data_IF_204356437178
#
_entry.id   IF_204356437178
#
_cell.length_a   1.000
_cell.length_b   1.000
_cell.length_c   1.000
_cell.angle_alpha   90.00
_cell.angle_beta   90.00
_cell.angle_gamma   90.00
#
_symmetry.space_group_name_H-M   'P 1'
#
loop_
_entity.id
_entity.type
_entity.pdbx_description
1 polymer ?
#
# COMPACT_ATOMS: atom_id res chain seq x y z
N UNK A 1 2.54 -11.46 9.94
CA UNK A 1 3.40 -10.43 10.28
C UNK A 1 3.87 -10.12 10.84
N UNK A 2 5.01 -9.39 10.31
CA UNK A 2 6.67 -9.81 11.44
C UNK A 2 6.60 -7.99 12.30
N UNK A 3 6.15 -6.99 11.74
CA UNK A 3 6.57 -5.43 12.19
C UNK A 3 5.39 -5.36 13.55
N UNK A 4 6.15 -4.99 14.42
CA UNK A 4 5.36 -4.31 15.56
C UNK A 4 4.61 -3.47 15.00
N UNK A 5 3.35 -2.75 15.80
CA UNK A 5 2.77 -1.63 16.01
C UNK A 5 3.94 -0.05 15.96
N UNK A 6 4.97 0.04 16.20
CA UNK A 6 5.50 1.04 16.25
C UNK A 6 6.65 0.63 15.15
N UNK A 7 7.02 0.03 14.43
CA UNK A 7 8.12 -0.15 13.16
C UNK A 7 6.70 0.08 11.79
N UNK A 8 5.70 -0.14 11.97
CA UNK A 8 4.29 0.21 11.07
C UNK A 8 3.80 1.48 10.90
N UNK A 9 3.92 2.14 12.29
CA UNK A 9 4.02 3.50 12.94
C UNK A 9 4.71 4.48 12.15
N UNK A 10 6.27 4.54 12.04
CA UNK A 10 7.08 5.30 11.85
C UNK A 10 7.01 5.15 10.24
N UNK A 11 6.94 3.41 9.67
CA UNK A 11 6.94 3.39 8.23
C UNK A 11 5.91 4.20 7.39
N UNK A 12 4.62 4.42 8.56
CA UNK A 12 3.31 5.14 7.63
C UNK A 12 3.69 6.48 7.65
N UNK A 13 4.22 6.90 8.88
CA UNK A 13 4.64 8.01 8.89
C UNK A 13 5.99 8.70 7.80
N UNK A 14 6.45 8.31 7.42
CA UNK A 14 7.96 8.67 6.68
C UNK A 14 7.16 8.69 5.10
N UNK A 15 6.64 7.13 4.91
CA UNK A 15 5.78 7.00 3.51
C UNK A 15 4.84 8.54 3.33
N UNK A 16 4.07 8.75 4.09
CA UNK A 16 3.28 9.56 3.74
C UNK A 16 4.03 11.12 3.55
N UNK A 17 4.38 11.10 4.42
CA UNK A 17 5.49 12.55 4.81
C UNK A 17 6.47 12.70 3.12
N UNK A 18 7.00 11.83 2.44
CA UNK A 18 8.08 11.44 1.77
C UNK A 18 6.48 11.63 -0.01
N UNK A 19 5.55 10.97 0.71
CA UNK A 19 4.53 11.25 -0.71
C UNK A 19 3.95 12.69 -1.01
N UNK A 20 3.65 13.17 0.28
CA UNK A 20 3.14 14.25 0.09
C UNK A 20 3.55 15.36 -0.19
N UNK A 21 5.05 15.46 0.13
CA UNK A 21 6.24 16.43 -0.32
C UNK A 21 6.04 16.52 -1.91
N UNK A 22 6.10 15.18 -2.30
CA UNK A 22 6.03 14.81 -4.09
C UNK A 22 5.03 15.32 -4.64
N UNK A 23 4.00 14.53 -4.23
CA UNK A 23 2.55 14.99 -4.71
C UNK A 23 2.79 16.48 -4.91
N UNK A 24 2.61 17.87 -3.91
CA UNK A 24 3.38 19.00 -4.01
C UNK A 24 3.87 19.55 -4.44
N UNK A 25 4.74 19.12 -4.76
CA UNK A 25 5.99 19.69 -5.58
C UNK A 25 6.24 18.95 -7.47
N UNK A 26 5.21 18.22 -7.90
CA UNK A 26 5.60 17.13 -8.79
C UNK A 26 4.00 17.52 -9.68
N UNK A 27 2.94 17.24 -9.21
CA UNK A 27 1.67 16.94 -9.65
C UNK A 27 0.95 18.50 -9.83
N UNK A 28 0.83 18.73 -11.04
CA UNK A 28 0.27 20.10 -11.58
C UNK A 28 -1.21 20.07 -11.89
N UNK A 29 -1.69 20.61 -12.42
CA UNK A 29 -3.26 20.49 -13.20
C UNK A 29 -2.55 19.56 -14.78
N UNK A 30 -1.60 20.20 -14.73
CA UNK A 30 -1.92 19.28 -16.77
C UNK A 30 -1.11 17.46 -16.46
N UNK A 31 0.04 17.25 -15.02
CA UNK A 31 0.40 15.78 -14.88
C UNK A 31 -1.07 15.20 -14.06
N UNK A 32 -2.19 16.53 -13.06
CA UNK A 32 -2.97 15.78 -12.81
C UNK A 32 -3.80 15.39 -13.30
N UNK A 33 -4.30 15.89 -14.56
CA UNK A 33 -5.30 15.55 -15.77
C UNK A 33 -4.77 14.65 -16.99
N UNK A 34 -3.58 14.00 -16.86
CA UNK A 34 -2.79 13.03 -17.45
C UNK A 34 -3.74 11.31 -17.00
N UNK A 35 -3.88 10.89 -17.48
CA UNK A 35 -4.31 8.99 -17.33
C UNK A 35 -3.09 8.76 -16.63
N UNK A 36 -3.23 7.69 -15.19
CA UNK A 36 -2.56 7.13 -14.80
C UNK A 36 -2.19 5.84 -15.01
N UNK A 37 -1.32 4.95 -14.83
CA UNK A 37 -0.68 3.18 -14.74
C UNK A 37 -2.29 2.87 -14.64
N UNK A 38 -2.97 2.90 -13.93
CA UNK A 38 -4.35 2.63 -13.29
C UNK A 38 -5.64 2.57 -14.58
N UNK A 39 -5.97 1.98 -15.06
CA UNK A 39 -7.31 1.87 -16.41
C UNK A 39 -8.00 2.95 -16.06
N UNK A 40 -8.71 3.77 -16.52
CA UNK A 40 -9.78 4.72 -16.38
C UNK A 40 -9.35 5.58 -15.25
N UNK A 41 -8.49 5.95 -14.46
CA UNK A 41 -7.98 6.49 -13.35
C UNK A 41 -7.04 8.02 -14.28
N UNK A 42 -7.38 9.03 -13.57
CA UNK A 42 -6.25 9.99 -13.65
C UNK A 42 -4.90 10.11 -12.81
N UNK A 43 -4.11 10.95 -12.83
CA UNK A 43 -3.09 10.85 -11.71
C UNK A 43 -3.73 11.27 -10.50
N UNK A 44 -4.86 12.97 -10.73
CA UNK A 44 -5.62 13.67 -9.70
C UNK A 44 -6.29 12.41 -8.64
N UNK A 45 -7.15 11.57 -9.66
CA UNK A 45 -7.97 10.22 -8.90
C UNK A 45 -7.24 9.56 -7.92
N UNK A 46 -5.89 9.31 -8.58
CA UNK A 46 -4.58 8.43 -7.92
C UNK A 46 -4.39 8.80 -6.55
N UNK A 47 -4.31 10.00 -6.40
CA UNK A 47 -3.56 10.90 -5.31
C UNK A 47 -5.08 11.13 -4.45
N UNK A 48 -5.93 11.31 -4.72
CA UNK A 48 -7.16 11.67 -4.11
C UNK A 48 -7.93 9.62 -3.59
N UNK A 49 -7.06 8.60 -4.19
CA UNK A 49 -7.45 7.08 -3.90
C UNK A 49 -5.84 6.82 -2.52
N UNK A 50 -4.88 7.54 -2.77
CA UNK A 50 -4.38 7.76 -1.40
C UNK A 50 -4.66 8.05 -0.30
N UNK A 51 -5.15 9.32 -0.24
CA UNK A 51 -5.84 9.67 0.74
C UNK A 51 -7.44 9.13 1.44
N UNK A 52 -8.05 8.67 0.62
CA UNK A 52 -9.11 7.84 0.88
C UNK A 52 -8.73 6.37 1.30
N UNK A 53 -7.39 5.88 1.04
CA UNK A 53 -7.07 5.22 1.81
C UNK A 53 -6.54 5.18 3.69
N UNK A 54 -6.22 6.43 3.49
CA UNK A 54 -6.19 6.62 5.10
C UNK A 54 -7.15 6.50 5.97
N UNK A 55 -8.46 6.77 5.02
CA UNK A 55 -9.92 7.07 5.77
C UNK A 55 -10.42 5.66 6.52
N UNK A 56 -9.64 4.31 6.02
CA UNK A 56 -9.72 3.08 6.89
C UNK A 56 -9.22 2.68 7.68
N UNK A 57 -8.00 3.72 8.47
CA UNK A 57 -7.42 3.74 9.78
C UNK A 57 -8.36 4.56 10.59
N UNK A 58 -8.53 5.79 9.96
CA UNK A 58 -9.41 6.71 10.89
C UNK A 58 -10.97 5.97 11.41
N UNK A 59 -11.50 5.53 10.80
CA UNK A 59 -12.94 4.74 10.85
C UNK A 59 -12.69 3.65 11.79
N UNK A 60 -11.34 3.12 11.85
CA UNK A 60 -11.29 1.93 13.03
C UNK A 60 -11.91 2.57 14.32
N UNK A 61 -12.44 1.74 15.50
CA UNK A 61 -12.67 1.29 16.50
C UNK A 61 -12.65 0.40 17.48
N UNK A 62 -11.74 0.45 18.72
CA UNK A 62 -11.17 -0.57 19.32
C UNK A 62 -12.42 -1.54 19.80
N UNK A 63 -12.09 -2.23 19.94
CA UNK A 63 -12.80 -3.78 20.40
C UNK A 63 -12.48 -4.22 21.69
N UNK A 64 -13.64 -5.43 22.31
CA UNK A 64 -13.35 -5.90 23.62
C UNK A 64 -12.22 -6.94 23.66
N UNK A 65 -11.44 -6.80 24.65
CA UNK A 65 -10.56 -7.88 24.85
C UNK A 65 -10.88 -9.90 24.31
N UNK A 66 -10.09 -10.07 23.81
CA UNK A 66 -10.62 -11.82 23.13
C UNK A 66 -11.18 -11.74 22.32
N UNK A 67 -11.50 -10.94 21.02
CA UNK A 67 -12.15 -10.94 19.85
C UNK A 67 -10.66 -11.58 19.58
N UNK A 68 -10.95 -12.20 18.38
CA UNK A 68 -10.27 -12.96 16.91
C UNK A 68 -9.84 -12.14 15.87
N UNK A 69 -8.51 -11.58 15.89
CA UNK A 69 -8.26 -11.15 14.64
C UNK A 69 -7.98 -11.33 13.50
N UNK A 70 -8.44 -11.13 12.82
CA UNK A 70 -8.23 -11.08 11.10
C UNK A 70 -6.09 -11.17 11.05
N UNK A 71 -5.55 -12.27 10.59
CA UNK A 71 -4.35 -11.86 9.64
C UNK A 71 -3.97 -11.00 8.86
N UNK A 72 -2.80 -10.61 8.91
CA UNK A 72 -2.66 -9.25 7.25
C UNK A 72 -3.07 -10.36 6.17
N UNK A 73 -2.92 -11.37 6.10
CA UNK A 73 -2.78 -12.43 4.82
C UNK A 73 -4.33 -12.15 4.36
N UNK A 74 -5.19 -12.43 5.56
CA UNK A 74 -6.68 -12.86 5.53
C UNK A 74 -6.90 -11.39 4.90
N UNK A 75 -6.90 -10.28 5.88
CA UNK A 75 -7.67 -8.95 5.64
C UNK A 75 -7.00 -8.64 4.01
N UNK A 76 -6.15 -8.37 3.55
CA UNK A 76 -5.45 -8.47 2.09
C UNK A 76 -5.66 -8.97 1.42
N UNK A 77 -6.23 -10.34 1.71
CA UNK A 77 -6.99 -11.33 0.80
C UNK A 77 -8.32 -11.34 -0.19
N UNK A 78 -9.45 -9.96 0.87
CA UNK A 78 -10.34 -9.34 0.40
C UNK A 78 -10.34 -8.54 -0.41
N UNK A 79 -8.89 -7.75 -0.84
CA UNK A 79 -8.97 -6.81 -1.87
C UNK A 79 -9.55 -7.22 -3.05
N UNK A 80 -8.75 -8.18 -3.60
CA UNK A 80 -9.34 -8.83 -4.89
C UNK A 80 -10.85 -8.76 -5.54
N UNK A 81 -11.48 -8.88 -4.42
CA UNK A 81 -13.10 -9.20 -4.99
C UNK A 81 -14.04 -7.70 -5.41
N UNK A 82 -12.94 -6.63 -5.41
CA UNK A 82 -13.73 -5.39 -5.55
C UNK A 82 -13.55 -4.52 -6.97
N UNK A 83 -12.31 -4.85 -7.75
CA UNK A 83 -12.10 -4.63 -9.14
C UNK A 83 -13.48 -3.96 -9.64
N UNK A 84 -14.63 -4.52 -9.76
CA UNK A 84 -15.66 -4.38 -10.56
C UNK A 84 -16.91 -2.59 -10.59
N UNK A 85 -16.14 -1.49 -10.17
CA UNK A 85 -16.52 -0.33 -10.23
C UNK A 85 -15.59 0.73 -10.52
N UNK A 86 -14.67 0.48 -11.27
CA UNK A 86 -13.58 1.61 -11.10
C UNK A 86 -14.38 3.03 -11.87
N UNK A 87 -14.95 2.75 -12.87
CA UNK A 87 -15.36 4.12 -13.43
C UNK A 87 -16.08 5.26 -13.15
N UNK A 88 -17.21 4.79 -12.82
CA UNK A 88 -18.10 5.49 -12.02
C UNK A 88 -17.68 5.95 -10.32
N UNK A 89 -16.89 5.46 -9.66
CA UNK A 89 -16.44 5.84 -8.47
C UNK A 89 -15.12 6.79 -8.82
N UNK A 90 -13.86 6.14 -10.03
CA UNK A 90 -13.11 7.26 -10.22
C UNK A 90 -13.76 8.48 -10.80
N UNK A 91 -14.67 8.65 -11.25
CA UNK A 91 -15.55 10.06 -11.64
C UNK A 91 -15.75 10.95 -10.41
N UNK A 92 -16.24 10.22 -9.88
CA UNK A 92 -17.15 10.83 -8.25
C UNK A 92 -16.21 11.16 -7.59
N UNK A 93 -14.92 10.59 -7.69
CA UNK A 93 -13.52 10.86 -6.61
C UNK A 93 -12.78 11.91 -7.32
N UNK A 94 -12.57 11.77 -8.36
CA UNK A 94 -12.35 13.28 -8.93
C UNK A 94 -12.96 14.54 -8.85
N UNK A 95 -13.98 14.78 -8.65
CA UNK A 95 -14.63 15.46 -8.40
C UNK A 95 -14.84 16.11 -7.38
N UNK A 96 -14.76 15.40 -6.05
CA UNK A 96 -14.92 14.86 -4.82
C UNK A 96 -13.34 15.92 -4.60
N UNK A 97 -12.14 16.24 -5.16
CA UNK A 97 -10.55 16.69 -5.36
C UNK A 97 -10.16 17.73 -6.04
N UNK A 98 -11.18 18.05 -7.14
CA UNK A 98 -10.92 19.06 -7.98
C UNK A 98 -10.79 20.28 -7.51
N UNK A 99 -10.95 20.95 -6.53
CA UNK A 99 -10.71 22.20 -5.86
C UNK A 99 -9.05 22.19 -5.29
N UNK A 100 -8.82 21.21 -4.67
CA UNK A 100 -8.16 21.18 -3.98
C UNK A 100 -7.41 19.37 -3.00
N UNK A 101 -6.96 19.42 -4.14
CA UNK A 101 -6.40 17.24 -3.86
C UNK A 101 -5.47 17.57 -2.77
N UNK A 102 -4.80 18.51 -2.59
CA UNK A 102 -3.89 18.73 -1.42
C UNK A 102 -4.29 18.64 0.14
N UNK A 103 -5.39 19.74 0.36
CA UNK A 103 -5.99 20.00 1.90
C UNK A 103 -7.10 18.52 1.75
N UNK A 104 -7.46 17.88 0.55
CA UNK A 104 -8.10 16.57 0.97
C UNK A 104 -7.53 15.29 1.05
N UNK A 105 -5.91 15.13 0.75
CA UNK A 105 -5.45 14.29 1.11
C UNK A 105 -4.90 14.60 2.58
N UNK A 106 -4.17 15.71 3.06
CA UNK A 106 -4.30 15.81 4.70
C UNK A 106 -5.14 15.93 5.32
N UNK A 107 -6.26 16.00 5.18
CA UNK A 107 -7.18 16.61 5.86
C UNK A 107 -7.58 14.82 6.27
N UNK A 108 -7.21 13.91 5.81
CA UNK A 108 -7.47 12.07 5.88
C UNK A 108 -6.45 11.75 6.23
N UNK A 109 -4.88 12.33 6.23
CA UNK A 109 -3.94 11.37 6.56
C UNK A 109 -3.69 12.05 8.18
N UNK A 110 -4.65 13.35 8.53
CA UNK A 110 -4.25 14.03 9.85
C UNK A 110 -5.94 13.23 10.80
N UNK A 111 -6.68 12.84 10.29
CA UNK A 111 -7.70 12.20 10.86
C UNK A 111 -7.34 10.36 11.48
N UNK A 112 -6.28 10.08 10.44
CA UNK A 112 -5.47 8.31 10.13
C UNK A 112 -4.98 8.58 11.33
N UNK A 113 -4.10 9.55 11.53
CA UNK A 113 -2.99 9.47 12.38
C UNK A 113 -3.58 9.89 13.87
N UNK A 114 -4.29 11.21 14.02
CA UNK A 114 -5.30 10.76 15.23
C UNK A 114 -5.73 9.96 15.58
N UNK A 115 -6.61 9.17 14.83
CA UNK A 115 -6.84 7.70 15.61
C UNK A 115 -6.01 6.56 15.58
N UNK A 116 -5.03 6.49 14.92
CA UNK A 116 -3.79 5.90 15.34
C UNK A 116 -3.27 6.17 16.65
N UNK A 117 -3.24 7.01 16.86
CA UNK A 117 -2.33 7.95 18.03
C UNK A 117 -3.28 7.63 19.33
N UNK A 118 -4.93 7.37 19.05
CA UNK A 118 -5.60 7.66 20.18
C UNK A 118 -5.72 6.35 20.29
N UNK A 119 -5.75 4.68 19.76
CA UNK A 119 -5.66 3.97 20.01
C UNK A 119 -4.56 3.13 20.20
N UNK A 120 -3.28 3.47 19.81
CA UNK A 120 -2.43 2.82 20.14
C UNK A 120 -1.52 3.15 21.73
N UNK A 121 -2.03 3.87 22.55
CA UNK A 121 -1.84 4.02 24.14
C UNK A 121 -2.41 2.88 24.92
N UNK A 122 -2.68 1.76 24.31
CA UNK A 122 -2.88 0.79 25.21
C UNK A 122 -2.27 -0.30 24.46
N UNK A 123 -1.23 -0.38 23.40
CA UNK A 123 -0.26 -0.96 22.79
C UNK A 123 -1.16 -1.37 21.35
N UNK A 124 -1.12 -2.67 21.34
CA UNK A 124 -1.65 -3.08 19.71
C UNK A 124 -3.17 -3.90 19.77
N UNK A 125 -3.91 -3.19 20.06
CA UNK A 125 -5.35 -3.47 20.58
C UNK A 125 -5.95 -4.00 19.52
N UNK A 126 -7.16 -4.82 19.47
CA UNK A 126 -8.04 -5.25 18.13
C UNK A 126 -8.54 -4.31 17.86
N UNK A 127 -9.20 -3.85 16.74
CA UNK A 127 -9.64 -2.75 16.55
C UNK A 127 -10.68 -3.10 14.95
N UNK A 128 -12.22 -2.89 14.92
CA UNK A 128 -13.03 -3.22 13.92
C UNK A 128 -12.33 -2.37 12.12
N UNK A 129 -12.16 -3.16 11.36
CA UNK A 129 -11.31 -2.14 10.29
C UNK A 129 -12.99 -2.76 9.14
N UNK A 130 -12.92 -1.99 8.59
CA UNK A 130 -14.55 -2.16 7.18
C UNK A 130 -14.28 -3.43 6.71
N UNK A 131 -13.33 -4.57 7.13
CA UNK A 131 -13.39 -6.05 6.36
C UNK A 131 -13.54 -7.12 7.21
N UNK A 132 -13.61 -6.21 8.87
CA UNK A 132 -13.24 -7.43 9.97
C UNK A 132 -12.52 -6.84 11.25
N UNK A 133 -12.52 -7.44 12.32
CA UNK A 133 -11.50 -7.21 13.19
C UNK A 133 -10.14 -7.40 12.69
N UNK A 134 -9.30 -6.50 13.44
CA UNK A 134 -7.83 -6.86 12.89
C UNK A 134 -7.03 -6.36 14.39
N UNK A 135 -5.93 -7.06 14.29
CA UNK A 135 -4.43 -5.80 15.04
C UNK A 135 -4.18 -4.43 14.72
N UNK A 136 -4.03 -3.38 15.17
CA UNK A 136 -4.23 -1.81 15.07
C UNK A 136 -2.72 -1.98 14.57
N UNK A 137 -1.64 -3.01 14.66
CA UNK A 137 -0.79 -3.21 13.79
C UNK A 137 -0.87 -3.26 12.15
N UNK A 138 -1.76 -4.88 12.01
CA UNK A 138 -2.33 -5.18 11.09
C UNK A 138 -3.03 -4.05 10.06
N UNK A 139 -3.81 -2.89 10.57
CA UNK A 139 -4.25 -2.15 9.69
C UNK A 139 -3.56 -1.31 9.49
N UNK A 140 -2.46 -0.97 10.55
CA UNK A 140 -1.39 0.11 9.83
C UNK A 140 -0.23 -0.46 9.19
N UNK A 141 -0.39 -1.82 8.71
CA UNK A 141 0.77 -2.33 7.65
C UNK A 141 -0.07 -2.32 6.56
N UNK A 142 -1.30 -2.54 6.49
CA UNK A 142 -2.01 -2.43 5.57
C UNK A 142 -2.37 -1.13 4.79
N UNK A 143 -2.44 0.10 5.80
CA UNK A 143 -2.05 1.24 4.86
C UNK A 143 -0.55 1.28 4.61
N UNK A 144 0.31 1.30 5.11
CA UNK A 144 1.70 1.54 4.67
C UNK A 144 1.80 0.41 2.97
N UNK A 145 1.21 -0.77 3.13
CA UNK A 145 1.13 -1.41 1.68
C UNK A 145 0.49 -0.42 0.75
N UNK A 146 -0.59 0.16 0.75
CA UNK A 146 -1.51 0.93 0.27
C UNK A 146 -0.67 2.15 -0.48
N UNK A 147 -0.25 2.68 0.40
CA UNK A 147 0.79 4.06 0.28
C UNK A 147 2.04 3.82 -0.74
N UNK A 148 2.34 2.61 -0.38
CA UNK A 148 3.72 2.02 -1.07
C UNK A 148 3.45 1.67 -2.66
N UNK A 149 2.25 0.91 -2.43
CA UNK A 149 1.86 0.64 -4.05
C UNK A 149 1.68 1.56 -4.67
N UNK A 150 0.56 2.49 -4.16
CA UNK A 150 0.23 3.54 -5.08
C UNK A 150 0.94 5.00 -5.38
N UNK A 151 2.21 4.98 -4.23
CA UNK A 151 3.15 6.11 -4.78
C UNK A 151 3.88 5.46 -5.82
N UNK A 152 4.57 4.03 -6.15
CA UNK A 152 4.83 3.77 -7.10
C UNK A 152 3.76 3.58 -8.46
N UNK A 153 2.47 3.76 -8.76
CA UNK A 153 1.59 3.62 -9.21
C UNK A 153 2.04 5.40 -10.04
N UNK A 154 2.18 6.47 -8.88
CA UNK A 154 1.77 7.82 -9.36
C UNK A 154 3.23 8.04 -10.19
N UNK A 155 4.24 7.21 -9.28
CA UNK A 155 5.60 7.78 -9.99
C UNK A 155 5.82 7.20 -11.74
N UNK A 156 5.14 6.41 -11.44
CA UNK A 156 5.38 5.77 -13.04
C UNK A 156 4.48 6.11 -14.25
N UNK A 157 3.00 6.40 -13.20
CA UNK A 157 2.07 7.67 -14.44
C UNK A 157 2.72 8.89 -14.91
N UNK A 158 3.59 9.57 -13.86
CA UNK A 158 4.18 10.57 -14.37
C UNK A 158 5.02 10.33 -14.88
N UNK A 159 5.96 9.70 -15.25
CA UNK A 159 7.43 9.34 -15.93
C UNK A 159 6.51 8.83 -17.20
N UNK A 160 5.14 8.68 -17.26
CA UNK A 160 4.60 8.54 -18.51
C UNK A 160 3.96 10.00 -19.19
N UNK A 161 3.98 11.09 -18.56
CA UNK A 161 3.33 12.31 -18.86
C UNK A 161 4.68 12.84 -19.90
N UNK A 162 4.73 13.65 -21.28
CA UNK A 162 5.06 14.75 -21.83
C UNK A 162 5.68 15.53 -21.13
N UNK A 163 7.28 15.59 -20.83
CA UNK A 163 7.21 16.90 -20.46
C UNK A 163 7.62 17.16 -18.95
N UNK A 164 7.05 16.02 -18.34
CA UNK A 164 6.88 16.26 -16.54
C UNK A 164 8.04 15.90 -15.82
N UNK A 165 8.15 16.74 -14.83
CA UNK A 165 9.47 16.36 -14.49
C UNK A 165 9.25 15.68 -13.09
N UNK A 166 9.77 13.98 -13.10
CA UNK A 166 9.17 13.03 -12.52
C UNK A 166 9.24 13.39 -10.57
N UNK A 167 10.35 14.26 -10.42
CA UNK A 167 11.15 14.50 -9.42
C UNK A 167 11.66 13.03 -8.54
N UNK A 168 12.22 13.31 -7.23
CA UNK A 168 12.78 11.99 -6.27
C UNK A 168 11.21 11.27 -6.57
N UNK A 169 11.83 9.43 -6.18
CA UNK A 169 11.26 8.71 -6.10
C UNK A 169 10.02 9.09 -4.62
N UNK A 170 8.66 8.62 -4.66
CA UNK A 170 7.85 9.17 -3.71
C UNK A 170 7.65 7.99 -2.57
N UNK A 171 8.40 6.50 -3.34
CA UNK A 171 8.21 5.50 -2.25
C UNK A 171 9.43 5.93 -0.93
N UNK A 172 9.34 5.87 0.11
CA UNK A 172 10.13 5.80 1.46
C UNK A 172 10.66 4.07 1.13
N UNK A 173 12.33 3.88 1.59
CA UNK A 173 13.37 2.93 1.18
C UNK A 173 12.78 2.17 2.41
N UNK A 174 12.22 2.55 3.79
CA UNK A 174 12.12 1.51 4.70
C UNK A 174 11.25 1.47 4.83
N UNK A 175 10.01 2.20 4.12
CA UNK A 175 8.55 1.28 4.00
C UNK A 175 8.36 0.07 3.16
N UNK A 176 9.51 1.11 1.80
CA UNK A 176 8.68 0.06 0.82
C UNK A 176 9.97 -1.75 1.40
N UNK A 177 10.80 -1.25 2.06
CA UNK A 177 11.63 -2.79 3.21
C UNK A 177 10.17 -3.56 3.73
N UNK A 178 9.60 -2.66 4.63
CA UNK A 178 8.56 -3.34 5.55
C UNK A 178 7.21 -3.93 4.50
N UNK A 179 7.50 -3.30 3.29
CA UNK A 179 5.92 -3.80 2.85
C UNK A 179 6.64 -5.21 2.36
N UNK A 180 7.98 -5.02 1.38
CA UNK A 180 8.34 -6.23 1.26
C UNK A 180 8.34 -7.60 1.69
N UNK A 181 8.97 -7.02 2.89
CA UNK A 181 9.12 -8.39 3.83
C UNK A 181 7.66 -9.10 4.58
N UNK A 182 6.60 -8.00 5.19
CA UNK A 182 5.56 -8.75 5.39
C UNK A 182 4.77 -9.19 3.74
N UNK A 183 4.72 -9.28 2.96
CA UNK A 183 4.49 -9.64 1.66
C UNK A 183 4.89 -11.28 1.43
N UNK A 184 6.11 -11.38 1.39
CA UNK A 184 7.06 -12.45 1.41
C UNK A 184 6.95 -13.44 2.86
N UNK A 185 6.39 -12.65 4.11
CA UNK A 185 6.21 -13.68 5.09
C UNK A 185 4.87 -14.28 5.05
N UNK A 186 3.71 -13.35 3.78
CA UNK A 186 2.85 -14.54 3.51
C UNK A 186 2.92 -15.12 3.13
N UNK A 187 3.30 -14.94 1.94
CA UNK A 187 4.28 -16.56 1.06
C UNK A 187 4.97 -17.69 1.92
N UNK A 188 5.66 -17.43 2.34
CA UNK A 188 6.57 -18.15 3.36
C UNK A 188 5.61 -18.66 4.71
N UNK A 189 4.50 -18.33 5.07
CA UNK A 189 3.80 -18.74 6.11
C UNK A 189 2.46 -19.58 4.98
N UNK A 190 2.36 -19.26 4.53
CA UNK A 190 1.68 -20.35 3.08
C UNK A 190 2.18 -21.35 2.56
N UNK A 191 3.71 -21.40 1.96
CA UNK A 191 4.43 -22.39 1.22
C UNK A 191 5.24 -23.30 2.34
N UNK A 192 5.68 -22.52 3.29
CA UNK A 192 7.08 -23.14 3.86
C UNK A 192 7.88 -22.93 3.52
N UNK A 193 8.66 -22.35 2.61
CA UNK A 193 9.65 -21.63 2.03
C UNK A 193 10.98 -20.96 3.15
N UNK A 194 12.06 -21.02 2.64
CA UNK A 194 12.93 -20.16 3.30
C UNK A 194 13.59 -19.19 2.28
N UNK A 195 13.14 -18.00 1.85
CA UNK A 195 13.18 -17.13 1.18
C UNK A 195 14.04 -15.76 1.62
N UNK A 196 14.63 -14.60 0.69
CA UNK A 196 14.91 -13.51 0.89
C UNK A 196 14.37 -12.27 -0.44
N UNK A 197 14.24 -11.70 0.25
CA UNK A 197 14.53 -10.50 -0.56
C UNK A 197 15.61 -9.73 -1.49
N UNK A 198 15.24 -9.95 -2.48
CA UNK A 198 16.71 -9.04 -3.29
C UNK A 198 16.15 -7.87 -3.71
N UNK A 199 14.83 -7.10 -4.70
CA UNK A 199 14.62 -6.34 -4.87
C UNK A 199 13.64 -6.55 -4.69
N UNK A 200 13.00 -5.47 -3.67
CA UNK A 200 12.03 -4.76 -2.73
C UNK A 200 10.98 -4.45 -3.38
N UNK A 201 11.53 -3.55 -4.67
CA UNK A 201 10.26 -3.16 -5.70
C UNK A 201 9.67 -4.05 -6.55
N UNK A 202 10.87 -4.88 -7.30
CA UNK A 202 10.07 -5.90 -8.41
C UNK A 202 9.44 -7.19 -7.49
N UNK A 203 9.69 -7.01 -6.41
CA UNK A 203 9.03 -8.19 -5.54
C UNK A 203 7.71 -7.51 -4.82
N UNK A 204 7.38 -6.40 -4.74
CA UNK A 204 6.39 -5.26 -4.26
C UNK A 204 5.29 -5.47 -5.56
N UNK A 205 6.14 -5.11 -6.49
CA UNK A 205 5.24 -5.05 -7.76
C UNK A 205 4.50 -6.61 -8.67
N UNK A 206 5.41 -7.68 -8.17
CA UNK A 206 4.53 -9.10 -8.20
C UNK A 206 3.76 -9.32 -7.39
N UNK A 207 4.06 -8.73 -6.02
CA UNK A 207 2.93 -9.64 -4.85
C UNK A 207 2.08 -8.44 -4.93
N UNK A 208 1.51 -7.21 -5.79
CA UNK A 208 0.84 -6.58 -5.78
C UNK A 208 -0.20 -6.67 -7.59
N UNK A 209 0.50 -7.39 -7.95
CA UNK A 209 0.24 -7.98 -9.49
C UNK A 209 0.17 -6.12 -10.67
N UNK A 210 1.07 -5.61 -9.55
CA UNK A 210 1.10 -4.47 -10.94
C UNK A 210 2.55 -4.44 -12.08
N UNK A 211 2.36 -6.14 -11.76
CA UNK A 211 3.61 -6.91 -12.77
C UNK A 211 3.27 -8.09 -12.88
N UNK A 212 2.45 -8.35 -13.92
CA UNK A 212 2.44 -9.52 -14.29
C UNK A 212 3.58 -10.69 -13.50
N UNK A 213 3.22 -12.08 -12.96
CA UNK A 213 4.09 -13.20 -12.64
C UNK A 213 4.54 -13.92 -13.98
N UNK A 214 5.97 -13.63 -13.17
CA UNK A 214 6.85 -14.05 -14.85
C UNK A 214 8.08 -14.69 -13.72
N UNK A 215 8.38 -15.90 -14.14
CA UNK A 215 9.58 -16.55 -13.28
C UNK A 215 10.94 -16.07 -13.04
N UNK A 216 11.47 -15.41 -14.55
CA UNK A 216 12.87 -14.42 -14.12
C UNK A 216 12.83 -13.18 -13.52
N UNK A 217 11.44 -12.82 -13.85
CA UNK A 217 11.19 -11.65 -12.65
C UNK A 217 11.27 -12.09 -11.08
N UNK A 218 10.67 -13.04 -10.78
CA UNK A 218 10.67 -13.74 -9.78
C UNK A 218 11.91 -13.87 -9.23
N UNK A 219 12.95 -14.44 -10.04
CA UNK A 219 14.50 -14.80 -9.71
C UNK A 219 15.47 -13.67 -9.62
N UNK A 220 14.71 -12.31 -9.85
CA UNK A 220 15.37 -11.20 -9.63
C UNK A 220 14.73 -10.62 -8.57
N UNK A 221 13.57 -11.13 -7.72
CA UNK A 221 12.83 -10.40 -6.77
C UNK A 221 13.08 -10.99 -5.65
N UNK A 222 12.99 -11.99 -5.61
CA UNK A 222 13.62 -13.26 -4.58
C UNK A 222 14.50 -14.31 -4.35
N UNK A 223 15.41 -14.50 -3.70
CA UNK A 223 16.37 -15.37 -3.45
C UNK A 223 15.99 -17.07 -2.46
N UNK A 224 16.29 -18.15 -2.60
CA UNK A 224 16.25 -18.79 -1.29
C UNK A 224 17.52 -18.62 -0.47
N UNK A 225 17.30 -18.73 0.74
CA UNK A 225 18.26 -18.28 1.58
C UNK A 225 19.29 -19.13 1.75
N UNK A 226 19.62 -20.61 1.60
CA UNK A 226 20.34 -21.44 1.43
C UNK A 226 20.91 -21.72 0.07
N UNK A 227 22.05 -21.74 -0.22
CA UNK A 227 22.55 -21.66 -1.62
C UNK A 227 22.04 -23.77 -2.29
N UNK A 228 21.81 -24.36 -1.71
CA UNK A 228 21.14 -25.70 -1.98
C UNK A 228 19.51 -26.05 -2.90
N UNK A 229 19.10 -24.73 -1.69
CA UNK A 229 17.73 -24.69 -1.86
C UNK A 229 17.15 -23.73 -3.54
N UNK A 230 16.05 -24.94 -4.14
CA UNK A 230 15.72 -23.60 -5.19
C UNK A 230 14.59 -23.33 -5.35
N UNK A 231 14.25 -21.71 -5.91
CA UNK A 231 13.30 -20.97 -5.86
C UNK A 231 11.94 -21.58 -6.18
N UNK A 232 10.69 -21.48 -5.89
CA UNK A 232 9.66 -22.29 -5.91
C UNK A 232 8.57 -21.46 -6.97
N UNK A 233 8.04 -22.19 -8.04
CA UNK A 233 7.10 -21.76 -8.33
C UNK A 233 6.12 -21.16 -7.66
N UNK A 234 5.66 -19.40 -7.88
CA UNK A 234 4.85 -18.69 -6.96
C UNK A 234 3.65 -18.92 -7.67
N UNK A 235 3.40 -19.18 -8.97
CA UNK A 235 2.28 -18.40 -10.03
C UNK A 235 0.31 -19.13 -10.03
N UNK A 236 0.74 -19.91 -8.53
CA UNK A 236 -0.66 -19.89 -7.87
C UNK A 236 -0.99 -19.49 -6.72
N UNK A 237 0.09 -18.37 -5.89
CA UNK A 237 -0.02 -17.20 -5.11
C UNK A 237 0.11 -16.26 -5.41
N UNK A 238 0.45 -15.53 -6.11
CA UNK A 238 0.55 -14.51 -6.88
C UNK A 238 -0.76 -13.95 -7.59
N UNK A 239 -1.27 -12.75 -7.66
CA UNK A 239 -0.57 -11.89 -6.60
C UNK A 239 -1.47 -12.14 -5.19
N UNK A 240 -1.00 -11.57 -4.62
CA UNK A 240 -1.06 -11.67 -3.16
C UNK A 240 -2.17 -10.98 -2.63
N UNK A 241 -2.04 -9.52 -3.44
CA UNK A 241 -3.14 -8.24 -2.96
C UNK A 241 -4.56 -8.98 -3.86
#
# INVERSE_FOLDING_TARGET
>A
MTATLDEATTALHAQWDRLRTWVVDVVDDSVGDAPSVLEGWTVTALVAHVGRAMDALAACTPLPPGTVPLTLAEYLGTYAGRSADIAETTRALAAQVATDPVAWIDARAAAAFAALEAHSRSGDPVVQARRGPVRLSTMTVSRVVELVVHADDLFVSVHRVPGAGAGPDPVEPGALRLVADELLAIVVARGGWDLEVDDARRWVRLASGREPYDVDALAVALAPRWTGDSLPDLGRMLPVL
#
